data_IF_735125035927
#
_entry.id   IF_735125035927
#
_cell.length_a   1.000
_cell.length_b   1.000
_cell.length_c   1.000
_cell.angle_alpha   90.00
_cell.angle_beta   90.00
_cell.angle_gamma   90.00
#
_symmetry.space_group_name_H-M   'P 1'
#
loop_
_entity.id
_entity.type
_entity.pdbx_description
1 polymer ?
#
# COMPACT_ATOMS: atom_id res chain seq x y z
N UNK A 1 -23.62 -14.63 52.78
CA UNK A 1 -24.10 -14.09 51.88
C UNK A 1 -23.22 -14.41 50.75
N UNK A 2 -23.87 -15.10 49.71
CA UNK A 2 -22.66 -15.78 48.02
C UNK A 2 -22.54 -14.77 47.38
N UNK A 3 -21.49 -14.01 47.08
CA UNK A 3 -21.49 -12.78 46.15
C UNK A 3 -20.93 -13.66 45.04
N UNK A 4 -21.46 -13.70 43.62
CA UNK A 4 -21.55 -14.18 42.81
C UNK A 4 -20.52 -13.19 41.67
N UNK A 5 -19.27 -13.38 41.13
CA UNK A 5 -18.25 -12.98 40.57
C UNK A 5 -19.43 -12.44 39.46
N UNK A 6 -19.22 -11.21 39.03
CA UNK A 6 -19.41 -10.39 37.81
C UNK A 6 -19.11 -11.14 36.73
N UNK A 7 -19.78 -11.08 35.58
CA UNK A 7 -19.38 -12.10 34.11
C UNK A 7 -18.03 -10.76 33.76
N UNK A 8 -17.00 -10.77 33.81
CA UNK A 8 -15.64 -9.95 33.70
C UNK A 8 -14.97 -9.78 31.85
N UNK A 9 -15.65 -10.91 31.21
CA UNK A 9 -15.06 -11.08 29.56
C UNK A 9 -16.38 -10.11 29.09
N UNK A 10 -16.20 -9.14 28.10
CA UNK A 10 -17.47 -8.97 26.54
C UNK A 10 -17.23 -9.76 25.86
N UNK A 11 -18.41 -10.34 25.43
CA UNK A 11 -18.54 -11.50 24.75
C UNK A 11 -17.62 -10.76 22.98
N UNK A 12 -17.40 -9.47 22.86
CA UNK A 12 -16.49 -9.44 21.85
C UNK A 12 -15.24 -9.79 22.23
N UNK A 13 -14.41 -9.98 23.62
CA UNK A 13 -13.15 -10.32 23.17
C UNK A 13 -13.12 -12.07 23.40
N UNK A 14 -14.32 -12.72 23.18
CA UNK A 14 -14.26 -13.93 23.28
C UNK A 14 -14.54 -14.36 21.76
N UNK A 15 -14.63 -13.69 20.84
CA UNK A 15 -14.66 -13.80 19.21
C UNK A 15 -12.86 -14.28 18.34
N UNK A 16 -13.18 -14.99 17.74
CA UNK A 16 -11.71 -15.39 17.74
C UNK A 16 -10.76 -14.18 16.49
N UNK A 17 -9.96 -13.95 16.87
CA UNK A 17 -9.06 -12.96 15.90
C UNK A 17 -9.44 -12.45 14.48
N UNK A 18 -9.50 -13.78 14.25
CA UNK A 18 -10.08 -13.72 12.27
C UNK A 18 -10.85 -13.45 12.26
N UNK A 19 -12.23 -13.58 12.94
CA UNK A 19 -13.54 -13.16 12.68
C UNK A 19 -13.62 -11.35 13.11
N UNK A 20 -12.84 -11.02 13.97
CA UNK A 20 -13.21 -9.75 13.86
C UNK A 20 -11.97 -8.98 12.82
N UNK A 21 -10.89 -9.64 12.83
CA UNK A 21 -10.16 -9.03 11.33
C UNK A 21 -10.82 -8.97 10.04
N UNK A 22 -11.82 -9.91 9.82
CA UNK A 22 -12.24 -9.79 9.07
C UNK A 22 -13.62 -9.03 8.96
N UNK A 23 -14.37 -8.24 9.84
CA UNK A 23 -15.44 -7.42 9.82
C UNK A 23 -14.43 -6.04 9.99
N UNK A 24 -13.58 -6.14 10.44
CA UNK A 24 -12.76 -4.70 10.12
C UNK A 24 -11.91 -4.86 8.84
N UNK A 25 -12.07 -5.53 8.28
CA UNK A 25 -11.41 -5.47 6.55
C UNK A 25 -12.74 -4.62 6.03
N UNK A 26 -14.04 -5.30 6.23
CA UNK A 26 -15.39 -4.67 5.25
C UNK A 26 -15.72 -3.38 5.80
N UNK A 27 -15.15 -2.54 6.72
CA UNK A 27 -15.49 -1.26 7.29
C UNK A 27 -14.46 -0.09 6.34
N UNK A 28 -15.39 0.25 5.49
CA UNK A 28 -14.34 1.10 4.32
C UNK A 28 -13.86 2.41 5.41
N UNK A 29 -14.84 3.07 5.56
CA UNK A 29 -15.11 4.22 6.68
C UNK A 29 -13.84 4.19 7.45
N UNK A 30 -12.49 5.17 7.50
CA UNK A 30 -11.66 5.37 8.23
C UNK A 30 -12.32 5.41 9.92
N UNK A 31 -12.97 6.83 9.86
CA UNK A 31 -14.03 6.78 11.34
C UNK A 31 -14.55 5.74 11.99
N UNK A 32 -15.82 5.02 11.54
CA UNK A 32 -16.35 3.49 11.82
C UNK A 32 -14.97 2.79 12.28
N UNK A 33 -14.07 2.17 11.62
CA UNK A 33 -12.94 1.63 11.92
C UNK A 33 -12.30 2.17 13.01
N UNK A 34 -11.79 3.52 13.49
CA UNK A 34 -11.18 4.36 14.48
C UNK A 34 -12.48 3.92 15.52
N UNK A 35 -13.73 4.31 15.59
CA UNK A 35 -14.55 3.85 16.73
C UNK A 35 -14.74 2.62 16.98
N UNK A 36 -14.62 1.37 16.10
CA UNK A 36 -14.52 -0.04 16.06
C UNK A 36 -13.24 -0.21 16.77
N UNK A 37 -11.89 0.20 16.99
CA UNK A 37 -10.68 0.59 17.84
C UNK A 37 -10.55 0.72 18.82
N UNK A 38 -11.84 1.96 19.33
CA UNK A 38 -11.66 2.37 20.38
C UNK A 38 -12.92 1.35 21.50
N UNK A 39 -13.13 0.60 21.01
CA UNK A 39 -13.97 -0.47 21.89
C UNK A 39 -13.79 -0.75 23.11
N UNK A 40 -12.55 -1.86 22.43
CA UNK A 40 -11.89 -2.57 23.44
C UNK A 40 -9.88 -2.64 23.49
N UNK A 41 -9.07 -2.58 24.48
CA UNK A 41 -7.64 -3.11 23.89
C UNK A 41 -7.29 -3.80 22.85
N UNK A 42 -8.28 -4.97 23.11
CA UNK A 42 -8.16 -6.09 21.64
C UNK A 42 -7.89 -5.52 20.39
N UNK A 43 -9.25 -5.03 20.08
CA UNK A 43 -9.20 -4.50 18.92
C UNK A 43 -8.98 -3.29 18.27
N UNK A 44 -7.99 -2.52 19.18
CA UNK A 44 -7.42 -1.20 19.07
C UNK A 44 -5.83 -1.59 18.34
N UNK A 45 -5.23 -2.99 19.06
CA UNK A 45 -4.35 -3.47 18.44
C UNK A 45 -4.53 -4.18 17.30
N UNK A 46 -5.81 -5.22 17.08
CA UNK A 46 -6.09 -5.50 16.06
C UNK A 46 -6.00 -4.28 14.24
N UNK A 47 -7.11 -3.68 14.65
CA UNK A 47 -7.23 -2.64 13.90
C UNK A 47 -6.24 -1.14 13.77
N UNK A 48 -5.96 -0.88 14.30
CA UNK A 48 -4.71 0.14 14.34
C UNK A 48 -3.66 -0.42 13.46
N UNK A 49 -3.03 -1.65 13.62
CA UNK A 49 -1.89 -1.99 13.32
C UNK A 49 -2.15 -2.74 11.97
N UNK A 50 -3.52 -3.18 11.84
CA UNK A 50 -3.59 -4.30 10.39
C UNK A 50 -4.78 -3.66 9.39
N UNK A 51 -5.35 -2.69 9.35
CA UNK A 51 -6.18 -1.66 9.13
C UNK A 51 -5.74 -0.27 8.72
N UNK A 52 -6.00 0.31 9.83
CA UNK A 52 -5.61 1.79 9.78
C UNK A 52 -4.25 2.41 9.03
N UNK A 53 -3.60 1.29 9.62
CA UNK A 53 -2.27 1.70 8.73
C UNK A 53 -2.01 1.82 7.50
N UNK A 54 -2.50 0.53 7.23
CA UNK A 54 -2.15 0.19 5.80
C UNK A 54 -3.46 0.81 4.45
N UNK A 55 -4.64 0.96 5.00
CA UNK A 55 -5.35 1.66 4.28
C UNK A 55 -4.69 2.55 3.19
N UNK A 56 -4.28 3.53 3.37
CA UNK A 56 -3.84 4.86 2.62
C UNK A 56 -2.36 4.34 2.74
N UNK A 57 -1.48 4.10 1.68
CA UNK A 57 0.33 4.12 1.29
C UNK A 57 0.23 4.99 0.22
N UNK A 58 1.21 6.01 0.64
CA UNK A 58 1.51 7.20 0.18
C UNK A 58 2.97 7.27 -0.40
N UNK A 59 3.91 8.20 -0.84
CA UNK A 59 5.27 8.17 -1.48
C UNK A 59 5.79 7.59 -2.45
N UNK A 60 7.11 7.57 -2.38
CA UNK A 60 7.80 7.17 -3.88
C UNK A 60 8.21 5.85 -4.36
N UNK A 61 7.77 5.51 -5.05
CA UNK A 61 7.88 3.98 -5.34
C UNK A 61 9.28 3.29 -5.28
N UNK A 62 10.32 4.27 -5.40
CA UNK A 62 11.19 3.36 -4.97
C UNK A 62 12.00 3.56 -4.00
N UNK A 63 11.40 4.53 -2.83
CA UNK A 63 11.85 4.59 -1.84
C UNK A 63 12.38 3.13 -0.47
N UNK A 64 13.59 3.28 -0.06
CA UNK A 64 13.31 1.70 0.08
C UNK A 64 12.37 1.53 1.49
N UNK A 65 11.93 2.17 2.06
CA UNK A 65 10.96 2.20 3.16
C UNK A 65 9.58 1.45 2.54
N UNK A 66 9.58 2.14 1.42
CA UNK A 66 8.06 1.16 0.83
C UNK A 66 8.02 0.09 0.17
N UNK A 67 9.74 -0.33 -0.36
CA UNK A 67 10.01 -1.34 -0.96
C UNK A 67 9.67 -2.48 0.30
N UNK A 68 10.32 -2.21 1.32
CA UNK A 68 9.97 -3.35 2.33
C UNK A 68 8.58 -3.49 3.09
N UNK A 69 7.48 -2.64 2.50
CA UNK A 69 6.17 -3.06 2.72
C UNK A 69 5.76 -3.85 1.32
N UNK A 70 6.85 -3.24 0.44
CA UNK A 70 5.61 -3.97 -0.82
C UNK A 70 6.12 -5.93 -0.71
N UNK A 71 7.74 -5.89 -0.54
CA UNK A 71 7.90 -7.23 -0.02
C UNK A 71 6.61 -8.12 1.40
N UNK A 72 6.08 -7.19 2.10
CA UNK A 72 5.72 -7.64 3.12
C UNK A 72 4.20 -8.03 2.64
N UNK A 73 3.38 -6.97 2.06
CA UNK A 73 2.29 -7.28 1.16
C UNK A 73 2.32 -7.87 0.24
N UNK A 74 3.46 -8.32 -0.91
CA UNK A 74 3.72 -9.29 -1.46
C UNK A 74 3.40 -11.11 -0.88
N UNK A 75 4.33 -11.10 0.29
CA UNK A 75 3.87 -11.96 1.23
C UNK A 75 3.01 -12.13 1.94
N UNK A 76 2.32 -11.42 2.35
CA UNK A 76 0.51 -11.31 3.55
C UNK A 76 -0.20 -10.45 2.87
N UNK A 77 -1.64 -11.12 1.81
CA UNK A 77 -2.28 -10.97 0.86
C UNK A 77 -3.04 -10.38 2.12
N UNK A 78 -3.38 -10.53 3.34
CA UNK A 78 -4.44 -10.15 4.12
C UNK A 78 -4.43 -8.77 4.44
N UNK A 79 -2.68 -8.10 4.37
CA UNK A 79 -2.36 -6.92 4.20
C UNK A 79 -2.33 -6.07 3.01
N UNK A 80 -2.47 -6.92 1.99
CA UNK A 80 -2.91 -6.33 0.46
C UNK A 80 -4.63 -5.80 0.56
N UNK A 81 -5.24 -6.78 0.85
CA UNK A 81 -6.82 -6.50 1.11
C UNK A 81 -6.82 -5.75 2.07
N UNK A 82 -6.34 -5.14 3.32
CA UNK A 82 -5.86 -4.01 3.94
C UNK A 82 -5.90 -2.82 3.18
N UNK A 83 -5.05 -2.71 1.82
CA UNK A 83 -5.15 -1.42 1.57
C UNK A 83 -6.20 -0.70 0.18
N UNK A 84 -6.64 0.31 0.86
CA UNK A 84 -7.81 1.14 -0.35
C UNK A 84 -6.94 2.28 -1.34
N UNK A 85 -6.06 3.08 -1.06
CA UNK A 85 -5.65 4.11 -1.46
C UNK A 85 -4.21 3.98 -1.62
N UNK A 86 -3.43 3.92 -2.63
CA UNK A 86 -2.17 4.23 -3.13
C UNK A 86 -1.56 5.14 -4.10
N UNK A 87 -1.20 5.81 -3.41
CA UNK A 87 -1.06 7.20 -3.66
C UNK A 87 0.74 7.61 -4.38
N UNK A 88 1.23 7.11 -5.37
CA UNK A 88 2.79 7.15 -5.86
C UNK A 88 3.04 8.54 -6.38
N UNK A 89 4.12 9.30 -5.68
CA UNK A 89 4.31 10.27 -6.02
C UNK A 89 6.44 10.87 -5.78
N UNK A 90 6.52 11.86 -6.71
CA UNK A 90 8.06 12.05 -6.46
C UNK A 90 8.29 12.94 -5.33
N UNK A 91 9.73 12.88 -4.84
CA UNK A 91 10.30 13.40 -3.58
C UNK A 91 9.72 14.88 -3.19
N UNK A 92 9.49 15.43 -3.79
CA UNK A 92 9.34 17.24 -3.20
C UNK A 92 7.99 17.21 -2.63
N UNK A 93 7.09 16.56 -2.42
CA UNK A 93 5.72 16.33 -1.88
C UNK A 93 6.29 16.09 -0.43
N UNK A 94 6.57 16.92 0.45
CA UNK A 94 6.31 17.10 1.75
C UNK A 94 5.34 16.79 2.78
N UNK A 95 3.66 16.43 1.74
CA UNK A 95 2.70 16.24 2.53
C UNK A 95 3.25 15.37 3.71
N UNK A 96 3.06 15.59 4.77
CA UNK A 96 3.71 14.54 6.40
C UNK A 96 2.89 13.55 6.67
N UNK A 97 1.74 13.28 5.47
CA UNK A 97 0.56 12.40 5.75
C UNK A 97 0.90 11.00 5.80
N UNK A 98 2.43 10.97 5.42
CA UNK A 98 2.89 9.76 5.57
C UNK A 98 2.88 8.87 6.81
N UNK A 99 1.43 8.17 7.41
CA UNK A 99 1.16 7.42 8.23
C UNK A 99 1.71 6.15 8.48
N UNK A 100 3.09 5.65 7.70
CA UNK A 100 3.71 4.88 7.86
C UNK A 100 4.71 4.74 9.22
N UNK A 101 4.06 4.43 10.52
CA UNK A 101 4.81 4.27 11.56
C UNK A 101 5.82 3.39 11.50
N UNK A 102 6.56 3.46 10.80
CA UNK A 102 8.06 2.14 10.61
C UNK A 102 8.75 1.41 11.59
N UNK A 103 7.80 1.33 12.79
CA UNK A 103 8.51 0.20 13.55
C UNK A 103 8.01 -1.44 12.92
N UNK A 104 8.86 -1.50 11.95
CA UNK A 104 9.10 -3.12 11.24
C UNK A 104 9.66 -3.72 12.54
N UNK A 105 9.79 -3.43 13.89
CA UNK A 105 11.07 -4.05 14.66
C UNK A 105 10.06 -4.89 15.71
N UNK A 106 8.43 -4.62 15.39
CA UNK A 106 7.41 -5.84 16.04
C UNK A 106 7.29 -6.71 15.23
N UNK A 107 6.96 -6.26 13.25
CA UNK A 107 6.60 -7.55 13.29
C UNK A 107 7.82 -8.32 12.70
N UNK A 108 8.94 -7.87 12.91
CA UNK A 108 10.45 -8.34 12.76
C UNK A 108 10.74 -9.63 14.29
N UNK A 109 10.08 -9.01 15.49
CA UNK A 109 10.00 -10.12 16.68
C UNK A 109 9.32 -11.36 16.33
N UNK A 110 8.32 -11.32 15.54
CA UNK A 110 7.28 -12.55 15.33
C UNK A 110 7.92 -14.01 14.13
N UNK A 111 8.93 -13.13 13.16
CA UNK A 111 9.64 -14.04 12.41
C UNK A 111 10.85 -14.32 12.05
N UNK A 112 11.86 -14.74 12.95
CA UNK A 112 12.89 -15.41 13.12
C UNK A 112 13.70 -15.58 12.35
N UNK A 113 13.61 -15.20 11.12
CA UNK A 113 14.50 -15.16 9.62
C UNK A 113 14.64 -14.16 8.85
N UNK A 114 13.68 -12.79 8.97
CA UNK A 114 14.35 -11.66 8.13
C UNK A 114 15.88 -11.56 8.98
N UNK A 115 16.54 -11.35 7.48
CA UNK A 115 18.05 -10.76 8.48
C UNK A 115 17.72 -9.53 9.20
N UNK A 116 18.80 -9.36 10.09
CA UNK A 116 18.74 -7.68 10.20
C UNK A 116 19.56 -7.18 10.05
N UNK A 117 18.37 -6.17 8.41
CA UNK A 117 19.31 -4.78 7.75
C UNK A 117 19.64 -4.23 8.34
N UNK A 118 20.82 -3.42 8.95
CA UNK A 118 21.56 -2.72 9.04
C UNK A 118 20.84 -1.33 8.89
N UNK A 119 20.67 -0.09 9.40
CA UNK A 119 20.36 0.83 8.63
C UNK A 119 21.56 1.26 7.88
N UNK A 120 21.15 1.78 6.70
CA UNK A 120 22.21 2.27 5.80
C UNK A 120 23.29 2.85 6.63
N UNK A 121 24.22 2.65 6.21
CA UNK A 121 25.28 2.83 7.12
C UNK A 121 25.66 4.24 6.05
N UNK A 122 25.66 5.43 6.50
CA UNK A 122 25.66 7.09 5.68
C UNK A 122 26.93 6.75 4.68
N UNK A 123 26.26 6.71 3.57
CA UNK A 123 26.73 6.19 2.15
C UNK A 123 26.93 4.46 1.40
N UNK A 124 26.60 3.97 2.38
CA UNK A 124 25.80 2.06 1.63
C UNK A 124 24.71 2.85 0.91
N UNK A 125 24.77 2.36 -0.39
CA UNK A 125 23.48 2.22 -1.63
C UNK A 125 22.87 1.77 -0.84
N UNK A 126 21.22 2.01 -1.37
CA UNK A 126 19.94 0.95 -0.95
C UNK A 126 20.00 -0.39 -1.40
N UNK A 127 19.98 -1.36 -1.03
CA UNK A 127 20.05 -2.48 -1.82
C UNK A 127 19.10 -2.65 -2.22
N UNK A 128 17.91 -2.08 -3.26
CA UNK A 128 17.40 -1.46 -4.20
C UNK A 128 17.89 -1.07 -5.38
N UNK A 129 19.08 -0.64 -6.24
CA UNK A 129 19.96 -0.39 -6.47
C UNK A 129 19.11 -0.08 -8.16
N UNK A 130 18.33 -0.97 -8.73
CA UNK A 130 17.68 -1.25 -9.59
C UNK A 130 15.95 -1.20 -9.60
N UNK A 131 15.73 -0.60 -11.01
CA UNK A 131 14.22 -0.52 -11.18
C UNK A 131 13.60 -1.83 -11.07
N UNK A 132 14.07 -2.72 -11.97
CA UNK A 132 14.18 -4.57 -11.74
C UNK A 132 13.58 -4.96 -10.61
N UNK A 133 14.33 -4.47 -9.31
CA UNK A 133 14.10 -4.94 -7.62
C UNK A 133 12.96 -4.20 -7.19
N UNK A 134 12.79 -3.13 -7.27
CA UNK A 134 11.52 -2.41 -7.19
C UNK A 134 10.24 -2.96 -7.27
N UNK A 135 10.29 -3.35 -8.90
CA UNK A 135 9.07 -4.19 -9.84
C UNK A 135 8.99 -5.35 -9.35
N UNK A 136 9.55 -6.11 -8.94
CA UNK A 136 10.06 -7.94 -8.62
C UNK A 136 9.08 -7.52 -7.04
N UNK A 137 9.07 -6.81 -6.56
CA UNK A 137 8.20 -6.65 -5.30
C UNK A 137 6.97 -6.05 -5.42
N UNK A 138 7.02 -4.88 -6.14
CA UNK A 138 5.85 -3.96 -6.32
C UNK A 138 4.38 -4.98 -7.21
N UNK A 139 4.79 -5.38 -8.19
CA UNK A 139 3.87 -5.66 -8.73
C UNK A 139 3.10 -7.48 -8.03
N UNK A 140 3.70 -8.54 -7.35
CA UNK A 140 3.52 -8.69 -6.23
C UNK A 140 2.50 -8.49 -5.18
N UNK A 141 3.02 -6.83 -4.88
CA UNK A 141 2.33 -6.21 -3.74
C UNK A 141 0.82 -6.07 -4.38
N UNK A 142 0.94 -5.10 -5.62
CA UNK A 142 0.19 -4.88 -6.38
C UNK A 142 -1.33 -5.55 -6.28
N UNK A 143 -0.73 -6.55 -6.68
CA UNK A 143 -1.81 -8.15 -6.76
C UNK A 143 -2.56 -8.38 -5.48
N UNK A 144 -1.95 -8.52 -4.50
CA UNK A 144 -2.72 -8.82 -3.32
C UNK A 144 -3.67 -7.80 -2.98
N UNK A 145 -3.71 -6.48 -3.45
CA UNK A 145 -4.44 -5.17 -2.99
C UNK A 145 -6.36 -5.89 -3.60
N UNK A 146 -6.51 -6.54 -3.74
CA UNK A 146 -7.71 -6.53 -4.24
C UNK A 146 -8.96 -6.02 -3.70
N UNK A 147 -8.96 -5.08 -2.72
CA UNK A 147 -9.67 -3.95 -2.28
C UNK A 147 -9.28 -2.57 -2.68
N UNK A 148 -8.20 -2.08 -4.03
CA UNK A 148 -7.69 -0.88 -4.08
C UNK A 148 -8.95 -0.27 -4.63
N UNK A 149 -8.80 0.69 -3.92
CA UNK A 149 -10.40 1.58 -4.91
C UNK A 149 -9.71 3.12 -5.73
N UNK A 150 -8.35 3.48 -5.30
CA UNK A 150 -7.57 4.47 -5.73
C UNK A 150 -6.21 3.91 -5.61
N UNK A 151 -5.67 3.96 -7.24
CA UNK A 151 -4.51 4.09 -7.87
C UNK A 151 -4.07 5.53 -8.45
N UNK A 152 -2.95 6.34 -7.59
CA UNK A 152 -2.33 7.55 -8.20
C UNK A 152 -1.35 7.48 -8.35
N UNK A 153 -0.68 7.77 -9.33
CA UNK A 153 0.37 7.73 -9.88
C UNK A 153 1.41 9.17 -10.49
N UNK A 154 1.69 10.01 -9.65
CA UNK A 154 2.19 11.37 -9.89
C UNK A 154 3.82 11.60 -10.71
N UNK A 155 4.21 11.89 -11.68
CA UNK A 155 5.78 12.15 -12.20
C UNK A 155 5.87 13.48 -12.29
N UNK A 156 4.98 14.66 -10.82
CA UNK A 156 5.49 15.87 -10.74
C UNK A 156 7.19 16.53 -10.66
N UNK A 157 8.06 16.80 -10.90
CA UNK A 157 8.69 17.59 -10.86
C UNK A 157 9.86 18.29 -11.62
N UNK A 158 10.09 19.20 -11.87
CA UNK A 158 11.23 20.19 -13.17
C UNK A 158 12.40 19.52 -12.58
N UNK A 159 12.34 18.48 -11.71
CA UNK A 159 14.17 18.56 -11.24
C UNK A 159 14.65 17.13 -11.63
N UNK A 160 15.92 17.39 -12.90
CA UNK A 160 16.43 16.07 -13.64
C UNK A 160 17.61 16.18 -12.09
N UNK A 161 17.27 16.57 -11.38
CA UNK A 161 19.03 16.36 -10.26
C UNK A 161 18.71 14.76 -9.74
N UNK A 162 17.94 14.25 -9.45
CA UNK A 162 17.90 12.69 -9.00
C UNK A 162 17.45 11.79 -9.72
N UNK A 163 17.89 11.65 -11.02
CA UNK A 163 17.72 10.49 -11.98
C UNK A 163 19.07 9.24 -11.16
N UNK A 164 18.40 8.80 -10.41
CA UNK A 164 18.72 7.03 -10.48
C UNK A 164 18.80 6.91 -11.96
N UNK A 165 19.64 5.98 -11.90
CA UNK A 165 20.30 5.55 -13.44
C UNK A 165 19.16 4.68 -13.71
N UNK A 166 18.18 5.36 -14.71
CA UNK A 166 17.12 4.52 -15.28
C UNK A 166 15.34 6.19 -14.23
N UNK A 167 15.25 6.45 -14.93
CA UNK A 167 13.56 7.36 -14.95
C UNK A 167 12.61 5.95 -14.54
N UNK A 168 12.08 6.13 -13.58
CA UNK A 168 10.11 5.26 -13.41
C UNK A 168 9.42 6.05 -14.23
N UNK A 169 9.05 5.89 -15.44
CA UNK A 169 8.52 6.35 -16.91
C UNK A 169 7.35 5.79 -16.48
N UNK A 170 6.04 6.31 -16.00
CA UNK A 170 4.86 4.99 -15.86
C UNK A 170 4.64 4.80 -16.78
N UNK A 171 4.65 4.94 -17.86
CA UNK A 171 4.29 4.38 -19.21
C UNK A 171 4.87 3.30 -19.63
N UNK A 172 6.06 3.15 -19.12
CA UNK A 172 7.16 2.20 -19.93
C UNK A 172 6.50 1.10 -18.70
N UNK A 173 6.65 1.58 -17.35
CA UNK A 173 5.28 0.16 -16.56
C UNK A 173 4.24 -0.12 -16.47
N UNK A 174 3.29 0.38 -17.28
CA UNK A 174 2.04 -0.33 -17.98
C UNK A 174 1.75 -1.31 -18.22
N UNK A 175 2.32 -1.97 -18.89
CA UNK A 175 1.95 -3.33 -19.21
C UNK A 175 2.09 -4.18 -17.53
N UNK A 176 3.05 -4.18 -17.11
CA UNK A 176 3.58 -4.60 -15.27
C UNK A 176 2.40 -4.38 -14.35
N UNK A 177 2.02 -2.95 -14.35
CA UNK A 177 1.40 -2.78 -13.63
C UNK A 177 -0.33 -3.13 -13.94
N UNK A 178 -0.51 -3.49 -14.87
CA UNK A 178 -1.81 -4.11 -15.56
C UNK A 178 -1.99 -5.25 -15.18
N UNK A 179 -0.98 -6.41 -14.95
CA UNK A 179 -0.74 -7.65 -14.65
C UNK A 179 -1.12 -8.06 -13.04
N UNK A 180 -1.08 -6.40 -12.48
CA UNK A 180 -0.91 -6.32 -10.74
C UNK A 180 -2.51 -5.34 -10.72
N UNK A 181 -2.88 -5.14 -11.70
CA UNK A 181 -3.94 -4.78 -11.55
C UNK A 181 -5.62 -5.26 -11.65
N UNK A 182 -5.14 -6.19 -13.14
CA UNK A 182 -6.00 -7.39 -12.83
C UNK A 182 -6.74 -7.50 -11.89
N UNK A 183 -6.02 -8.00 -10.86
CA UNK A 183 -6.52 -8.19 -9.81
C UNK A 183 -7.38 -7.54 -8.77
N UNK A 184 -7.17 -6.48 -8.98
CA UNK A 184 -8.16 -5.09 -8.52
C UNK A 184 -9.25 -5.22 -8.78
N UNK A 185 -10.13 -5.92 -8.25
CA UNK A 185 -11.67 -6.00 -8.61
C UNK A 185 -12.22 -5.17 -8.10
N UNK A 186 -12.21 -3.81 -6.98
CA UNK A 186 -12.69 -2.43 -6.30
C UNK A 186 -12.01 -1.44 -7.17
N UNK A 187 -10.89 -1.59 -8.05
CA UNK A 187 -10.27 -0.49 -8.51
C UNK A 187 -11.33 1.15 -9.37
N UNK A 188 -11.54 1.65 -8.20
CA UNK A 188 -12.46 2.82 -9.05
C UNK A 188 -11.75 4.16 -9.98
N UNK A 189 -10.82 4.35 -9.14
CA UNK A 189 -9.82 5.19 -9.85
C UNK A 189 -8.37 4.91 -10.29
N UNK A 190 -8.44 5.09 -11.45
CA UNK A 190 -6.63 5.07 -12.04
C UNK A 190 -6.18 6.25 -12.33
N UNK A 191 -5.44 7.12 -11.77
CA UNK A 191 -4.48 8.15 -11.71
C UNK A 191 -3.37 7.99 -12.56
N UNK A 192 -2.63 8.67 -13.70
CA UNK A 192 -1.58 8.09 -13.96
C UNK A 192 -1.06 9.56 -14.43
N UNK A 193 -0.71 10.44 -14.01
CA UNK A 193 0.11 11.77 -14.69
C UNK A 193 1.84 11.57 -15.19
N UNK A 194 1.85 11.59 -16.17
CA UNK A 194 3.08 11.98 -16.39
C UNK A 194 3.64 13.15 -17.19
N UNK A 195 4.37 13.81 -16.96
CA UNK A 195 4.86 15.40 -17.42
C UNK A 195 4.75 16.72 -16.67
N UNK A 196 5.43 17.54 -16.91
CA UNK A 196 5.22 18.80 -16.21
C UNK A 196 4.49 19.94 -16.82
N UNK A 197 3.94 19.57 -17.55
CA UNK A 197 2.52 20.32 -18.12
C UNK A 197 1.23 19.19 -17.48
N UNK A 198 0.72 19.98 -16.42
CA UNK A 198 -0.39 19.18 -15.77
C UNK A 198 -1.82 18.82 -16.39
N UNK A 199 -1.21 18.43 -17.58
CA UNK A 199 -2.70 17.93 -18.39
C UNK A 199 -2.44 16.38 -17.52
N UNK A 200 -3.06 16.17 -17.03
CA UNK A 200 -3.11 14.63 -15.93
C UNK A 200 -4.04 14.39 -17.11
N UNK A 201 -3.73 12.84 -17.94
CA UNK A 201 -4.46 11.93 -18.40
C UNK A 201 -5.24 11.43 -17.90
N UNK A 202 -6.84 12.15 -16.83
CA UNK A 202 -7.40 11.20 -15.96
C UNK A 202 -7.93 9.71 -16.99
N UNK A 203 -7.85 8.37 -16.18
CA UNK A 203 -8.83 7.80 -16.53
C UNK A 203 -10.02 7.17 -15.22
N UNK A 204 -11.31 7.41 -15.36
CA UNK A 204 -12.06 7.02 -14.94
C UNK A 204 -12.06 5.70 -15.48
N UNK A 205 -11.71 4.65 -14.43
CA UNK A 205 -12.10 3.01 -14.44
C UNK A 205 -13.34 2.93 -15.29
N UNK A 206 -14.44 3.45 -15.76
CA UNK A 206 -15.46 3.42 -16.02
C UNK A 206 -15.47 2.50 -17.75
N UNK A 207 -15.35 1.83 -18.56
CA UNK A 207 -15.62 0.60 -19.55
C UNK A 207 -14.06 1.16 -20.55
N UNK A 208 -14.07 2.41 -20.37
CA UNK A 208 -13.15 3.39 -21.39
C UNK A 208 -11.48 2.63 -21.45
N UNK A 209 -11.16 1.86 -20.12
CA UNK A 209 -9.51 1.61 -19.94
C UNK A 209 -9.10 0.55 -20.94
N UNK A 210 -10.67 -0.42 -20.90
CA UNK A 210 -10.22 -1.65 -21.94
C UNK A 210 -10.09 -1.21 -23.84
N UNK A 211 -10.92 0.08 -24.29
CA UNK A 211 -10.33 0.46 -25.30
C UNK A 211 -8.97 1.19 -25.31
N UNK A 212 -8.90 1.69 -24.11
CA UNK A 212 -7.11 2.02 -24.35
C UNK A 212 -6.07 1.09 -24.52
N UNK A 213 -5.92 0.09 -23.66
CA UNK A 213 -4.86 -0.61 -23.94
C UNK A 213 -4.80 -1.32 -25.43
N UNK A 214 -6.13 -1.28 -26.07
CA UNK A 214 -5.88 -1.42 -27.41
C UNK A 214 -5.28 -0.40 -27.76
N UNK A 215 -6.01 0.80 -28.10
CA UNK A 215 -4.63 2.08 -28.63
C UNK A 215 -3.64 2.08 -28.31
N UNK A 216 -2.90 2.17 -27.02
CA UNK A 216 -2.00 2.59 -26.69
C UNK A 216 -0.89 0.94 -26.69
N UNK A 217 -1.39 -0.28 -26.98
CA UNK A 217 -0.65 -1.30 -28.14
C UNK A 217 -0.01 -1.00 -29.03
N UNK A 218 -1.45 -0.63 -30.04
CA UNK A 218 -1.21 0.17 -31.33
C UNK A 218 -0.08 1.40 -31.11
N UNK A 219 0.36 2.29 -30.33
CA UNK A 219 1.18 2.95 -30.65
C UNK A 219 2.13 3.06 -29.98
N UNK A 220 2.82 2.09 -29.89
CA UNK A 220 4.27 1.13 -28.98
C UNK A 220 4.85 0.00 -29.51
N UNK A 221 4.06 -0.43 -31.37
CA UNK A 221 4.54 -1.16 -32.38
C UNK A 221 4.91 -0.29 -33.23
#
# INVERSE_FOLDING_TARGET
MSVSPAPSSSPIEEQPVEALDAIALEIDNARDLLNLALTCKSLYALVYFRHLRFRVISGRLGDWRLVDVWELIARDKTLGRSVRVLDLHPLAYTDTRFIIPLDTNRVKRRSSKFPKKERPVRGKRSPYETIADVVQHFVPALANMTRLLSLSWREDGPFDMFRINGSFDPLSMLPKLWEGVNGCLSLVRLAICSGPNLNSTFFQVDHAFSRLCGKAADRIL
#
